data_IF_865740518801
#
_entry.id   IF_865740518801
#
_cell.length_a   1.000
_cell.length_b   1.000
_cell.length_c   1.000
_cell.angle_alpha   90.00
_cell.angle_beta   90.00
_cell.angle_gamma   90.00
#
_symmetry.space_group_name_H-M   'P 1'
#
loop_
_entity.id
_entity.type
_entity.pdbx_description
1 polymer ?
#
# COMPACT_ATOMS: atom_id res chain seq x y z
N UNK A 1 -17.84 11.45 22.28
CA UNK A 1 -16.17 11.41 22.11
C UNK A 1 -15.84 9.83 21.59
N UNK A 2 -14.75 10.81 19.97
CA UNK A 2 -14.31 9.44 19.26
C UNK A 2 -13.58 8.34 20.09
N UNK A 3 -14.14 7.27 20.38
CA UNK A 3 -13.77 6.11 21.48
C UNK A 3 -12.79 5.37 20.58
N UNK A 4 -11.89 5.58 19.36
CA UNK A 4 -11.13 4.94 18.57
C UNK A 4 -10.00 4.37 19.38
N UNK A 5 -9.54 2.57 19.58
CA UNK A 5 -8.98 2.23 19.99
C UNK A 5 -7.50 2.20 19.59
N UNK A 6 -7.37 2.63 18.74
CA UNK A 6 -5.79 2.86 18.09
C UNK A 6 -6.09 4.33 16.68
N UNK A 7 -4.78 4.61 16.19
CA UNK A 7 -5.28 5.48 15.14
C UNK A 7 -3.86 4.78 14.36
N UNK A 8 -4.09 4.58 13.30
CA UNK A 8 -2.89 4.30 11.73
C UNK A 8 -2.03 5.27 11.44
N UNK A 9 -1.09 4.99 11.42
CA UNK A 9 -0.32 6.41 10.50
C UNK A 9 -0.86 6.16 9.19
N UNK A 10 -0.67 7.44 8.59
CA UNK A 10 -0.88 7.63 7.27
C UNK A 10 -0.32 6.89 6.51
N UNK A 11 -1.15 6.18 5.40
CA UNK A 11 -0.96 5.30 4.32
C UNK A 11 0.20 6.22 3.43
N UNK A 12 0.86 5.26 2.47
CA UNK A 12 1.52 6.07 1.06
C UNK A 12 0.50 5.15 -0.19
N UNK A 13 0.23 6.17 -1.10
CA UNK A 13 -0.31 6.38 -1.86
C UNK A 13 0.34 5.49 -3.78
N UNK A 14 -0.31 4.50 -4.20
CA UNK A 14 0.49 4.03 -5.04
C UNK A 14 -0.44 3.67 -6.27
N UNK A 15 -0.31 3.17 -7.37
CA UNK A 15 -0.59 2.52 -8.49
C UNK A 15 -0.85 1.47 -8.47
N UNK A 16 -1.33 0.75 -8.90
CA UNK A 16 -0.81 -1.11 -8.90
C UNK A 16 -0.58 -1.45 -10.43
N UNK A 17 0.57 -1.95 -10.45
CA UNK A 17 0.85 -2.48 -11.98
C UNK A 17 0.35 -3.70 -12.15
N UNK A 18 0.82 -4.45 -11.51
CA UNK A 18 0.71 -6.05 -11.81
C UNK A 18 0.38 -6.79 -9.89
N UNK A 19 -0.48 -7.43 -9.97
CA UNK A 19 -0.61 -8.59 -8.89
C UNK A 19 -0.45 -10.08 -9.50
N UNK A 20 0.53 -10.56 -8.72
CA UNK A 20 1.16 -11.90 -9.15
C UNK A 20 1.53 -12.66 -7.46
N UNK A 21 1.57 -14.27 -7.96
CA UNK A 21 1.58 -15.22 -6.63
C UNK A 21 0.72 -15.52 -5.59
N UNK A 22 -0.29 -14.42 -5.97
CA UNK A 22 -2.05 -14.20 -4.98
C UNK A 22 -1.52 -12.92 -4.10
N UNK A 23 0.11 -13.39 -3.11
CA UNK A 23 0.53 -12.58 -2.25
C UNK A 23 1.29 -11.16 -2.47
N UNK A 24 2.07 -11.13 -3.95
CA UNK A 24 2.69 -10.04 -4.31
C UNK A 24 1.90 -8.99 -5.41
N UNK A 25 2.35 -8.04 -4.98
CA UNK A 25 1.65 -7.17 -6.24
C UNK A 25 2.67 -5.91 -6.42
N UNK A 26 3.32 -5.31 -7.34
CA UNK A 26 4.21 -4.25 -7.78
C UNK A 26 3.13 -3.21 -7.73
N UNK A 27 3.71 -2.23 -6.89
CA UNK A 27 2.89 -0.63 -6.81
C UNK A 27 4.16 0.13 -7.10
N UNK A 28 3.28 1.33 -8.24
CA UNK A 28 4.08 2.51 -8.26
C UNK A 28 4.09 3.71 -7.36
N UNK A 29 4.89 4.29 -7.25
CA UNK A 29 4.85 5.15 -5.39
C UNK A 29 4.83 6.16 -6.68
N UNK A 30 4.22 7.77 -6.04
CA UNK A 30 4.29 8.78 -6.23
C UNK A 30 5.50 9.50 -7.02
N UNK A 31 7.12 8.96 -7.21
CA UNK A 31 7.82 9.70 -7.36
C UNK A 31 8.69 8.12 -8.30
N UNK A 32 7.76 7.96 -8.51
CA UNK A 32 7.75 6.65 -10.13
C UNK A 32 8.62 5.31 -9.66
N UNK A 33 8.66 5.24 -8.24
CA UNK A 33 9.83 3.66 -7.84
C UNK A 33 8.61 3.08 -8.19
N UNK A 34 8.81 1.41 -8.29
CA UNK A 34 8.53 0.59 -8.27
C UNK A 34 8.76 -0.51 -7.17
N UNK A 35 7.36 -0.20 -6.16
CA UNK A 35 7.64 -1.40 -4.86
C UNK A 35 7.06 -2.32 -4.94
N UNK A 36 7.35 -3.95 -4.75
CA UNK A 36 6.70 -5.15 -4.15
C UNK A 36 6.15 -4.63 -2.93
N UNK A 37 4.68 -4.93 -2.73
CA UNK A 37 3.94 -4.86 -1.71
C UNK A 37 3.21 -6.40 -1.45
N UNK A 38 2.97 -6.85 -0.01
CA UNK A 38 2.18 -7.83 0.02
C UNK A 38 0.70 -7.45 -0.18
N UNK A 39 -0.16 -8.84 -0.38
CA UNK A 39 -1.57 -8.84 -0.26
C UNK A 39 -2.10 -9.31 0.29
#
# INVERSE_FOLDING_TARGET
MNDFVYNYPLLVSGTLVKRYKRFLADVELVNGEIVTAHC
#
